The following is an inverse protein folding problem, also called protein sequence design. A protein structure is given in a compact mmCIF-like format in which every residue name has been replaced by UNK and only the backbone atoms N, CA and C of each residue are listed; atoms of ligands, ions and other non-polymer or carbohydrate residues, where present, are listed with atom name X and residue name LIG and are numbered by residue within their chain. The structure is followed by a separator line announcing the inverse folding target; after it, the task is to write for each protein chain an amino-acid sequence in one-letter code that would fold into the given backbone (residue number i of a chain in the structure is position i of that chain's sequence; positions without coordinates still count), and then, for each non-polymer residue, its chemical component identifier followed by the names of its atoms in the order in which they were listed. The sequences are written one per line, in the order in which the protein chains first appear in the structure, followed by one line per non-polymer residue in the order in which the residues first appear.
data_IF_698642091030
#
_entry.id   IF_698642091030
#
_cell.length_a   1.000
_cell.length_b   1.000
_cell.length_c   1.000
_cell.angle_alpha   90.00
_cell.angle_beta   90.00
_cell.angle_gamma   90.00
#
_symmetry.space_group_name_H-M   'P 1'
#
loop_
_entity.id
_entity.type
_entity.pdbx_description
1 polymer ?
#
# COMPACT_ATOMS: atom_id res chain seq x y z
N UNK A 1 -1.60 0.60 10.67
CA UNK A 1 -1.72 -0.63 11.24
C UNK A 1 -2.76 -1.18 11.07
N UNK A 2 -3.32 -2.29 10.36
CA UNK A 2 -4.49 -2.91 10.58
C UNK A 2 -4.44 -3.94 11.11
N UNK A 3 -5.24 -4.72 11.72
CA UNK A 3 -4.98 -5.98 12.86
C UNK A 3 -5.74 -7.28 12.07
N UNK A 4 -5.00 -8.56 12.39
CA UNK A 4 -5.66 -9.98 11.75
C UNK A 4 -7.06 -9.95 12.19
N UNK A 5 -7.60 -9.05 12.97
CA UNK A 5 -9.14 -9.21 12.82
C UNK A 5 -9.70 -8.41 12.23
N UNK A 6 -9.37 -7.04 11.83
CA UNK A 6 -9.79 -6.41 10.60
C UNK A 6 -10.25 -7.18 9.75
N UNK A 7 -8.96 -7.28 9.37
CA UNK A 7 -8.36 -8.37 7.93
C UNK A 7 -9.59 -9.66 7.70
N UNK A 8 -9.82 -10.44 8.92
CA UNK A 8 -10.51 -11.48 9.02
C UNK A 8 -12.22 -11.19 8.78
N UNK A 9 -12.35 -9.98 9.46
CA UNK A 9 -13.66 -9.24 9.00
C UNK A 9 -14.31 -9.36 7.75
N UNK A 10 -12.98 -8.07 7.04
CA UNK A 10 -13.04 -7.66 5.82
C UNK A 10 -12.98 -9.19 4.59
N UNK A 11 -12.67 -10.06 4.99
CA UNK A 11 -12.08 -11.30 4.09
C UNK A 11 -13.40 -12.35 4.57
N UNK A 12 -14.36 -11.93 5.69
CA UNK A 12 -15.23 -13.03 5.84
C UNK A 12 -14.66 -14.29 5.97
N UNK A 13 -13.17 -14.60 6.55
CA UNK A 13 -12.62 -15.73 6.75
C UNK A 13 -12.71 -16.31 7.98
N UNK A 14 -11.97 -17.35 8.34
CA UNK A 14 -11.40 -18.12 9.53
C UNK A 14 -10.41 -17.48 10.44
N UNK A 15 -9.99 -17.08 11.62
CA UNK A 15 -8.64 -16.76 12.16
C UNK A 15 -8.13 -17.40 12.63
N UNK A 16 -7.15 -18.11 12.86
CA UNK A 16 -5.76 -18.77 13.56
C UNK A 16 -5.04 -18.34 14.21
N UNK A 17 -4.64 -17.75 15.57
CA UNK A 17 -3.26 -17.43 15.24
C UNK A 17 -3.97 -16.13 16.77
N UNK A 18 -2.92 -15.14 16.61
CA UNK A 18 -2.99 -13.79 16.97
C UNK A 18 -3.88 -12.66 16.64
N UNK A 19 -5.59 -12.25 17.06
CA UNK A 19 -6.39 -11.57 16.30
C UNK A 19 -5.74 -9.81 16.64
N UNK A 20 -4.54 -9.86 17.35
CA UNK A 20 -4.29 -8.33 17.82
C UNK A 20 -3.11 -8.09 17.01
N UNK A 21 -2.28 -9.03 16.60
CA UNK A 21 -1.42 -8.73 15.57
C UNK A 21 -1.59 -7.79 14.27
N UNK A 22 -0.75 -6.88 14.28
CA UNK A 22 -0.85 -5.55 13.58
C UNK A 22 0.51 -5.52 12.55
N UNK A 23 -0.22 -5.38 11.12
CA UNK A 23 0.81 -5.40 10.03
C UNK A 23 0.68 -3.46 9.21
N UNK A 24 1.13 -3.25 8.77
CA UNK A 24 1.84 -2.30 7.56
C UNK A 24 1.90 -2.24 6.82
N UNK A 25 2.29 -2.91 6.46
CA UNK A 25 2.68 -3.38 4.77
C UNK A 25 1.71 -4.75 4.68
N UNK A 26 1.98 -5.03 2.73
CA UNK A 26 1.46 -6.03 1.89
C UNK A 26 2.57 -6.72 1.01
N UNK A 27 3.03 -7.95 1.32
CA UNK A 27 3.96 -8.46 0.16
C UNK A 27 3.66 -9.58 -0.51
N UNK A 28 3.97 -9.93 -1.59
CA UNK A 28 3.95 -11.06 -2.37
C UNK A 28 4.55 -12.26 -1.63
N UNK A 29 4.09 -13.41 -1.55
CA UNK A 29 4.03 -14.56 -0.78
C UNK A 29 5.89 -15.22 -0.94
N UNK A 30 6.52 -14.84 -1.56
CA UNK A 30 7.80 -15.53 -1.84
C UNK A 30 8.85 -14.27 -1.37
N UNK A 31 8.60 -13.30 -1.11
CA UNK A 31 9.35 -11.92 -0.61
C UNK A 31 10.24 -12.26 0.41
N UNK A 32 11.66 -12.41 -0.05
CA UNK A 32 12.46 -12.72 1.17
C UNK A 32 12.49 -11.92 2.83
N UNK A 33 11.54 -10.59 2.84
CA UNK A 33 11.60 -9.88 3.83
C UNK A 33 10.70 -10.66 4.86
N UNK A 34 10.97 -10.57 5.97
CA UNK A 34 10.15 -10.56 7.41
C UNK A 34 9.05 -9.80 7.30
N UNK A 35 8.05 -10.35 8.22
CA UNK A 35 6.71 -9.60 8.34
C UNK A 35 5.95 -8.83 7.41
N UNK A 36 5.07 -8.21 7.66
CA UNK A 36 3.96 -7.73 6.79
C UNK A 36 2.86 -9.00 6.36
N UNK A 37 1.68 -8.51 5.92
CA UNK A 37 0.95 -9.41 5.12
C UNK A 37 0.94 -9.90 3.55
N UNK A 38 0.67 -11.29 3.65
CA UNK A 38 0.75 -12.04 2.33
C UNK A 38 -0.91 -12.77 1.96
N UNK A 39 -0.96 -12.70 1.19
CA UNK A 39 -1.91 -13.24 0.12
C UNK A 39 -1.53 -14.45 -0.73
N UNK A 40 -2.13 -15.71 -0.38
CA UNK A 40 -1.98 -16.61 -1.83
C UNK A 40 -3.26 -16.59 -3.06
N UNK A 41 -2.68 -15.82 -3.70
CA UNK A 41 -3.49 -15.52 -4.84
C UNK A 41 -4.04 -17.26 -6.03
N UNK A 42 -2.51 -18.03 -6.53
CA UNK A 42 -2.64 -18.90 -7.23
C UNK A 42 -2.17 -19.83 -6.83
N UNK A 43 -2.17 -21.22 -7.39
CA UNK A 43 -2.18 -22.46 -7.04
C UNK A 43 -0.64 -23.00 -7.19
N UNK A 44 0.23 -21.45 -8.09
CA UNK A 44 1.54 -21.56 -7.33
C UNK A 44 2.41 -20.85 -6.08
N UNK A 45 1.39 -20.32 -5.55
CA UNK A 45 1.76 -19.08 -4.08
C UNK A 45 1.92 -20.78 -3.33
N UNK A 46 1.22 -21.78 -3.11
CA UNK A 46 1.01 -22.54 -2.33
C UNK A 46 2.75 -23.42 -1.98
N UNK A 47 3.50 -23.23 -2.77
CA UNK A 47 4.68 -23.66 -2.88
C UNK A 47 5.56 -23.09 -1.90
N UNK A 48 5.04 -21.77 -1.55
CA UNK A 48 5.84 -20.40 -1.15
C UNK A 48 5.60 -20.59 0.29
N UNK A 49 3.85 -21.53 0.85
CA UNK A 49 4.00 -21.31 2.60
C UNK A 49 4.76 -21.98 3.22
N UNK A 50 5.73 -22.94 2.90
CA UNK A 50 6.47 -23.46 4.23
C UNK A 50 7.49 -22.40 4.09
N UNK A 51 8.03 -21.25 3.99
CA UNK A 51 9.29 -20.33 3.61
C UNK A 51 8.70 -18.91 3.55
N UNK A 52 7.52 -18.58 3.49
CA UNK A 52 7.08 -17.26 3.78
C UNK A 52 7.42 -16.87 5.07
N UNK A 53 8.00 -15.44 5.26
CA UNK A 53 8.51 -14.73 6.29
C UNK A 53 7.21 -13.83 6.91
N UNK A 54 5.93 -14.20 6.21
CA UNK A 54 5.06 -13.31 6.57
C UNK A 54 4.35 -13.60 7.82
N UNK A 55 3.93 -12.42 8.74
CA UNK A 55 3.48 -12.41 9.66
C UNK A 55 1.70 -12.72 9.96
N UNK A 56 1.34 -12.52 8.93
CA UNK A 56 -0.38 -12.75 8.78
C UNK A 56 -0.55 -13.30 7.25
N UNK A 57 -0.97 -14.28 7.33
CA UNK A 57 -1.42 -14.74 5.71
C UNK A 57 -2.80 -15.05 5.15
N UNK A 58 -3.50 -14.90 4.37
CA UNK A 58 -4.52 -14.90 3.87
C UNK A 58 -4.34 -15.85 2.49
N UNK A 59 -5.65 -17.18 2.90
CA UNK A 59 -5.26 -18.02 1.90
C UNK A 59 -6.57 -19.01 2.42
N UNK A 60 -6.02 -20.24 1.01
CA UNK A 60 -6.98 -21.56 1.40
C UNK A 60 -6.32 -22.81 2.99
N UNK A 61 -7.12 -23.53 3.22
CA UNK A 61 -6.77 -24.56 4.26
C UNK A 61 -5.39 -24.65 4.25
N UNK A 62 -4.14 -24.49 3.23
CA UNK A 62 -3.14 -25.08 3.17
C UNK A 62 -2.32 -24.34 3.89
N UNK A 63 -2.58 -22.94 4.14
CA UNK A 63 -1.76 -22.16 4.97
C UNK A 63 -1.67 -21.95 6.43
N UNK A 64 -3.05 -23.25 6.91
CA UNK A 64 -2.51 -23.69 8.12
C UNK A 64 -1.15 -24.17 8.11
N UNK A 65 -0.35 -24.92 7.41
CA UNK A 65 0.84 -25.30 7.67
C UNK A 65 2.17 -24.34 7.39
N UNK A 66 1.56 -22.96 7.50
CA UNK A 66 2.74 -21.73 7.64
C UNK A 66 2.99 -21.66 8.99
N UNK A 67 4.18 -21.33 8.32
CA UNK A 67 4.88 -20.48 10.08
C UNK A 67 4.42 -18.96 10.54
N UNK A 68 3.31 -18.98 10.00
CA UNK A 68 3.42 -17.18 9.89
C UNK A 68 2.10 -17.26 11.35
N UNK A 69 2.46 -15.73 11.89
CA UNK A 69 1.68 -15.87 13.42
C UNK A 69 0.11 -15.81 13.39
N UNK A 70 -0.17 -15.53 12.38
CA UNK A 70 -2.29 -15.12 12.50
C UNK A 70 -2.15 -15.85 10.56
N UNK A 71 -3.21 -16.82 10.56
CA UNK A 71 -3.71 -16.95 9.59
C UNK A 71 -4.85 -16.69 9.34
N UNK A 72 -5.52 -16.91 7.97
CA UNK A 72 -7.09 -16.11 7.64
C UNK A 72 -7.12 -16.59 6.77
N UNK A 73 -8.39 -17.90 6.70
CA UNK A 73 -8.44 -19.13 6.22
C UNK A 73 -9.47 -18.45 5.28
N UNK A 74 -9.71 -18.65 4.09
CA UNK A 74 -11.46 -18.50 3.34
C UNK A 74 -11.24 -19.37 2.30
N UNK A 75 -12.34 -20.18 1.95
CA UNK A 75 -12.99 -21.10 1.36
C UNK A 75 -12.36 -20.67 -0.44
N UNK A 76 -12.79 -19.51 -0.37
CA UNK A 76 -12.81 -18.65 -1.85
C UNK A 76 -12.21 -17.02 -1.66
N UNK A 77 -11.07 -17.10 -2.04
CA UNK A 77 -10.55 -15.81 -2.47
C UNK A 77 -11.08 -14.89 -3.38
N UNK A 78 -12.30 -13.94 -3.23
CA UNK A 78 -13.17 -13.53 -3.79
C UNK A 78 -12.78 -11.68 -3.74
N UNK A 79 -12.62 -11.74 -4.72
CA UNK A 79 -11.93 -10.12 -5.89
C UNK A 79 -12.66 -8.82 -4.69
N UNK A 80 -13.59 -8.81 -4.60
CA UNK A 80 -14.33 -8.32 -4.12
C UNK A 80 -13.97 -7.89 -2.58
N UNK A 81 -13.72 -9.07 -1.64
CA UNK A 81 -13.30 -8.65 -0.44
C UNK A 81 -11.47 -8.85 -0.04
N UNK A 82 -11.12 -9.13 -1.32
CA UNK A 82 -9.55 -8.69 -1.47
C UNK A 82 -9.84 -7.03 -1.95
N UNK A 83 -10.44 -6.51 -2.72
CA UNK A 83 -10.52 -5.24 -3.06
C UNK A 83 -10.88 -3.95 -1.58
N UNK A 84 -11.70 -5.06 -0.91
CA UNK A 84 -11.28 -4.37 0.68
C UNK A 84 -10.70 -4.02 1.46
N UNK A 85 -10.15 -5.35 1.11
CA UNK A 85 -8.43 -5.49 2.33
C UNK A 85 -7.43 -4.30 1.86
N UNK A 86 -7.45 -4.20 0.73
CA UNK A 86 -6.54 -3.15 -0.46
C UNK A 86 -6.76 -1.85 -0.18
N UNK A 87 -8.42 -1.54 -0.05
CA UNK A 87 -8.63 -0.04 0.05
C UNK A 87 -8.22 -0.06 1.44
N UNK A 88 -9.04 -0.81 2.42
CA UNK A 88 -8.74 -0.45 4.05
C UNK A 88 -7.16 0.09 3.98
N UNK A 89 -5.75 -1.00 3.20
CA UNK A 89 -4.62 -0.79 3.63
C UNK A 89 -4.30 0.37 2.82
N UNK A 90 -4.57 1.17 2.23
CA UNK A 90 -4.30 2.59 1.51
C UNK A 90 -4.77 3.96 1.96
N UNK A 91 -6.21 3.54 2.44
CA UNK A 91 -7.06 4.72 3.89
C UNK A 91 -5.99 4.60 4.59
N UNK A 92 -5.79 3.41 5.46
CA UNK A 92 -5.09 3.55 6.79
C UNK A 92 -3.34 4.11 6.57
N UNK A 93 -2.92 3.32 5.54
CA UNK A 93 -1.86 3.78 5.55
C UNK A 93 -1.49 5.26 5.19
N UNK A 94 -2.16 5.31 3.68
CA UNK A 94 -2.00 7.32 3.38
C UNK A 94 -3.00 8.14 3.95
N UNK A 95 -3.82 7.61 4.80
CA UNK A 95 -4.70 8.99 5.11
C UNK A 95 -5.39 9.83 4.12
N UNK A 96 -6.17 9.05 2.97
CA UNK A 96 -6.38 9.58 1.78
C UNK A 96 -7.52 10.63 2.05
N UNK A 97 -8.27 10.33 3.34
CA UNK A 97 -9.57 11.59 3.36
C UNK A 97 -9.15 12.93 3.97
N UNK A 98 -7.72 12.73 4.34
CA UNK A 98 -7.63 13.40 5.04
C UNK A 98 -6.67 15.20 4.10
N UNK A 99 -7.40 15.08 3.26
CA UNK A 99 -6.37 16.33 2.16
C UNK A 99 -6.41 17.84 2.77
N UNK A 100 -5.48 18.06 2.92
CA UNK A 100 -5.53 19.69 3.47
C UNK A 100 -4.04 20.24 2.92
N UNK A 101 -3.72 21.19 2.05
CA UNK A 101 -2.49 21.95 1.50
C UNK A 101 -1.93 22.57 3.28
N UNK A 102 -0.77 21.94 3.34
CA UNK A 102 0.66 22.58 3.98
C UNK A 102 1.51 23.55 3.98
N UNK A 103 1.30 23.88 1.97
CA UNK A 103 2.55 24.69 1.65
C UNK A 103 1.98 25.78 1.84
N UNK A 104 3.49 26.43 2.45
CA UNK A 104 3.63 27.87 2.34
C UNK A 104 4.08 28.57 0.93
N UNK A 105 4.56 27.96 0.04
CA UNK A 105 4.78 28.12 -1.51
C UNK A 105 3.22 28.43 -2.56
N UNK A 106 3.68 29.83 -3.24
CA UNK A 106 2.71 30.34 -3.92
C UNK A 106 2.41 28.95 -4.95
N UNK A 107 0.99 28.59 -5.35
CA UNK A 107 0.47 27.42 -6.19
C UNK A 107 0.97 26.33 -6.28
N UNK A 108 1.91 26.12 -5.17
CA UNK A 108 2.23 24.46 -4.85
C UNK A 108 1.44 24.10 -3.67
N UNK A 109 0.77 22.50 -3.92
CA UNK A 109 -0.09 21.71 -2.86
C UNK A 109 0.56 21.00 -2.40
N UNK A 110 1.03 20.73 -0.69
CA UNK A 110 1.58 20.06 0.07
C UNK A 110 0.42 19.42 0.90
N UNK A 111 0.28 17.81 0.86
CA UNK A 111 -0.36 17.11 1.49
C UNK A 111 -0.06 16.98 2.98
N UNK A 112 -0.37 16.44 4.07
CA UNK A 112 0.10 16.14 5.40
C UNK A 112 1.04 15.05 5.32
N UNK A 113 2.00 14.65 6.27
CA UNK A 113 2.54 14.13 6.57
C UNK A 113 3.79 13.92 5.53
N UNK A 114 4.21 15.04 4.84
CA UNK A 114 5.24 14.44 3.95
C UNK A 114 6.57 15.14 4.75
N UNK A 115 7.28 14.43 4.19
CA UNK A 115 8.89 14.51 5.05
C UNK A 115 9.87 15.09 3.17
N UNK A 116 10.54 16.32 3.47
CA UNK A 116 10.48 17.34 2.42
C UNK A 116 12.24 17.65 2.87
N UNK A 117 13.35 17.04 2.47
CA UNK A 117 14.71 17.21 2.41
C UNK A 117 14.95 19.09 2.11
N UNK A 118 16.51 19.32 2.20
CA UNK A 118 16.94 20.69 2.36
C UNK A 118 16.94 21.02 0.36
N UNK A 119 16.88 22.02 0.51
CA UNK A 119 16.93 22.32 -1.03
C UNK A 119 16.47 22.06 -2.31
N UNK A 120 15.15 21.93 -2.04
CA UNK A 120 13.79 21.60 -2.60
C UNK A 120 13.77 22.77 -3.80
N UNK A 121 13.60 22.76 -5.22
CA UNK A 121 12.96 23.39 -5.74
C UNK A 121 11.65 22.83 -6.57
N UNK A 122 10.79 23.47 -6.00
CA UNK A 122 9.30 23.37 -6.26
C UNK A 122 8.14 24.28 -7.74
N UNK A 123 8.20 23.92 -8.95
CA UNK A 123 7.45 25.30 -9.70
C UNK A 123 5.87 25.03 -9.33
N UNK A 124 5.37 25.99 -9.87
CA UNK A 124 3.64 26.64 -9.94
C UNK A 124 3.21 25.29 -10.35
N UNK A 125 2.17 25.31 -9.85
CA UNK A 125 1.27 24.15 -9.79
C UNK A 125 1.58 22.63 -9.78
N UNK A 126 2.55 22.47 -9.14
CA UNK A 126 3.06 21.08 -8.52
C UNK A 126 2.39 20.50 -7.13
N UNK A 127 1.38 19.49 -7.23
CA UNK A 127 1.05 18.99 -5.99
C UNK A 127 1.55 17.85 -5.30
N UNK A 128 1.90 17.35 -4.39
CA UNK A 128 2.67 16.67 -3.23
C UNK A 128 1.50 16.28 -2.70
N UNK A 129 0.76 15.14 -2.76
CA UNK A 129 0.44 14.16 -1.81
C UNK A 129 0.90 13.67 -0.59
N UNK A 130 -0.62 13.43 0.27
CA UNK A 130 0.02 13.14 1.76
C UNK A 130 1.00 11.87 1.82
N UNK A 131 1.58 12.07 2.70
CA UNK A 131 2.90 11.23 3.35
C UNK A 131 4.16 10.73 2.10
N UNK A 132 4.15 11.65 1.45
CA UNK A 132 5.51 11.93 0.46
C UNK A 132 6.73 11.95 1.27
N UNK A 133 7.28 11.31 1.09
CA UNK A 133 8.64 11.69 1.27
C UNK A 133 10.22 12.28 0.23
N UNK A 134 10.44 13.42 0.64
CA UNK A 134 11.40 13.57 -0.54
C UNK A 134 13.03 14.02 -0.41
N UNK A 135 13.85 13.92 -1.16
CA UNK A 135 15.28 13.62 -0.21
C UNK A 135 15.74 15.22 -1.05
N UNK A 136 17.15 15.42 -1.00
CA UNK A 136 17.87 16.65 -0.41
C UNK A 136 17.98 17.41 -1.87
N UNK A 137 18.16 17.81 -2.46
CA UNK A 137 18.61 19.00 -4.15
C UNK A 137 17.54 18.57 -5.06
N UNK A 138 16.24 18.28 -4.27
CA UNK A 138 15.17 17.47 -5.58
C UNK A 138 14.51 19.09 -6.17
N UNK A 139 14.45 18.96 -7.29
CA UNK A 139 13.72 19.89 -8.48
C UNK A 139 12.62 19.30 -8.59
N UNK A 140 11.47 19.47 -8.80
CA UNK A 140 9.96 19.22 -9.26
C UNK A 140 9.27 20.27 -10.00
N UNK A 141 9.29 20.31 -11.32
CA UNK A 141 9.06 21.50 -12.88
C UNK A 141 7.06 21.16 -12.28
N UNK A 142 6.76 22.23 -13.34
CA UNK A 142 5.81 22.62 -13.29
C UNK A 142 4.29 21.87 -13.20
N UNK A 143 3.09 21.71 -12.55
CA UNK A 143 2.37 20.98 -13.05
C UNK A 143 2.53 19.56 -12.66
N UNK A 144 3.12 18.91 -11.97
CA UNK A 144 3.36 17.99 -11.64
C UNK A 144 2.91 17.59 -9.98
N UNK A 145 2.63 16.07 -10.61
CA UNK A 145 1.51 15.60 -9.12
C UNK A 145 2.75 14.27 -8.76
N UNK A 146 2.65 14.39 -7.44
CA UNK A 146 3.73 13.12 -6.73
C UNK A 146 2.45 12.86 -5.63
N UNK A 147 2.19 11.42 -6.42
CA UNK A 147 0.67 10.61 -5.52
C UNK A 147 1.81 10.32 -4.40
N UNK A 148 0.21 9.87 -3.23
CA UNK A 148 0.25 9.31 -2.07
C UNK A 148 1.40 8.47 -1.93
N UNK A 149 2.57 8.31 -0.72
CA UNK A 149 3.06 7.73 -0.41
C UNK A 149 4.69 7.34 -1.21
N UNK A 150 4.98 8.21 -2.15
CA UNK A 150 5.96 8.18 -3.57
C UNK A 150 7.31 8.44 -2.11
N UNK A 151 8.25 7.83 -2.89
CA UNK A 151 9.62 8.24 -2.17
C UNK A 151 10.62 8.26 -3.11
N UNK A 152 10.89 9.80 -3.13
CA UNK A 152 11.79 10.50 -3.99
C UNK A 152 12.96 10.22 -3.67
N UNK A 153 14.33 10.01 -3.83
CA UNK A 153 15.61 10.12 -3.68
C UNK A 153 16.20 11.45 -3.72
N UNK A 154 17.34 11.89 -3.22
CA UNK A 154 18.18 12.74 -3.62
C UNK A 154 18.59 13.39 -5.03
N UNK A 155 18.76 14.09 -5.14
CA UNK A 155 19.66 14.96 -6.02
C UNK A 155 18.61 14.49 -7.57
N UNK A 156 17.23 14.75 -7.30
CA UNK A 156 16.08 14.25 -8.61
C UNK A 156 15.68 15.21 -8.88
N UNK A 157 15.46 15.45 -10.58
CA UNK A 157 14.94 16.26 -11.11
C UNK A 157 14.18 15.67 -12.08
N UNK A 158 12.37 16.45 -11.82
CA UNK A 158 11.15 15.43 -12.23
C UNK A 158 10.85 16.84 -13.29
N UNK A 159 10.79 16.29 -14.57
CA UNK A 159 10.13 17.94 -15.23
C UNK A 159 8.70 18.14 -15.06
N UNK A 160 8.36 18.90 -16.18
CA UNK A 160 7.27 19.37 -15.89
C UNK A 160 5.58 18.16 -16.49
N UNK A 161 4.39 18.46 -15.74
CA UNK A 161 3.44 17.34 -16.40
C UNK A 161 3.54 16.14 -16.52
N UNK A 162 4.23 15.88 -15.33
CA UNK A 162 4.75 13.97 -14.72
C UNK A 162 3.31 13.55 -13.67
N UNK A 163 3.53 12.88 -13.94
CA UNK A 163 2.66 12.19 -12.80
C UNK A 163 2.81 10.98 -12.11
N UNK A 164 3.61 11.27 -10.83
CA UNK A 164 4.80 10.10 -9.89
C UNK A 164 3.95 9.25 -9.05
N UNK A 165 4.25 7.65 -9.20
CA UNK A 165 3.49 7.13 -8.20
C UNK A 165 2.12 6.66 -8.40
N UNK A 166 2.01 6.95 -9.68
CA UNK A 166 0.42 5.93 -9.97
C UNK A 166 0.11 4.87 -10.00
N UNK A 167 -0.90 4.57 -9.48
CA UNK A 167 -1.04 2.74 -9.22
C UNK A 167 -1.10 2.06 -10.53
N UNK A 168 -0.03 1.51 -10.14
CA UNK A 168 -0.04 -0.06 -11.87
C UNK A 168 -1.67 -0.59 -11.41
N UNK A 169 -2.05 -0.84 -12.98
CA UNK A 169 -3.34 -2.25 -12.82
C UNK A 169 -2.92 -2.97 -12.83
N UNK A 170 -3.17 -2.87 -10.91
CA UNK A 170 -3.29 -4.48 -10.72
C UNK A 170 -4.69 -4.31 -10.00
N UNK A 171 -5.40 -3.46 -10.73
CA UNK A 171 -7.04 -3.79 -10.14
C UNK A 171 -7.93 -4.97 -10.90
N UNK A 172 -8.06 -6.10 -10.26
CA UNK A 172 -8.94 -6.62 -11.09
C UNK A 172 -10.31 -6.62 -11.23
N UNK A 173 -11.05 -6.73 -11.93
CA UNK A 173 -12.52 -6.52 -12.44
C UNK A 173 -13.27 -6.80 -11.28
N UNK A 174 -14.36 -6.50 -10.83
CA UNK A 174 -15.34 -7.10 -10.32
C UNK A 174 -16.46 -8.11 -10.93
N UNK A 175 -17.50 -8.76 -10.53
CA UNK A 175 -18.34 -9.25 -10.90
C UNK A 175 -19.47 -8.36 -12.04
N UNK A 176 -19.09 -7.22 -12.39
CA UNK A 176 -19.60 -6.17 -12.94
C UNK A 176 -18.89 -6.08 -14.07
N UNK A 177 -17.81 -6.46 -14.40
CA UNK A 177 -16.53 -5.99 -15.20
C UNK A 177 -16.26 -3.91 -14.65
N UNK A 178 -16.48 -4.47 -13.33
CA UNK A 178 -15.61 -2.57 -13.19
C UNK A 178 -14.33 -3.02 -12.75
N UNK A 179 -13.12 -1.66 -13.16
CA UNK A 179 -12.29 -2.02 -12.47
C UNK A 179 -12.63 -0.86 -10.93
N UNK A 180 -11.85 -1.46 -9.64
CA UNK A 180 -11.78 -0.86 -8.75
C UNK A 180 -10.96 -0.61 -8.02
#
# INVERSE_FOLDING_TARGET
MFSALDIKTLMQGTLYGDPSLRVDTIRPIHSPLVGGLSIVMTPGDLLHIPTTGADIIIGPEEIISSNAKAKIVVDYLNVNNLNKVLRYYKVHKYRLFEQENTSTIPDVYIGKHCQIGMNFHFMPGVKIMNCVTIGDNVAIHANTVIKEGTIIGNDVIIDSNNSIGNYSFEYMADERDCYV
#
